data_IF_053575576957
#
_entry.id   IF_053575576957
#
_cell.length_a   1.000
_cell.length_b   1.000
_cell.length_c   1.000
_cell.angle_alpha   90.00
_cell.angle_beta   90.00
_cell.angle_gamma   90.00
#
_symmetry.space_group_name_H-M   'P 1'
#
loop_
_entity.id
_entity.type
_entity.pdbx_description
1 polymer ?
#
# COMPACT_ATOMS: atom_id res chain seq x y z
N UNK A 1 -14.59 -6.15 -8.69
CA UNK A 1 -14.09 -5.34 -7.82
C UNK A 1 -12.46 -5.17 -8.16
N UNK A 2 -12.21 -3.87 -7.41
CA UNK A 2 -11.02 -3.21 -7.94
C UNK A 2 -10.22 -3.66 -6.56
N UNK A 3 -8.92 -4.09 -6.25
CA UNK A 3 -8.02 -4.73 -5.42
C UNK A 3 -6.52 -3.89 -5.32
N UNK A 4 -6.06 -3.46 -4.21
CA UNK A 4 -5.17 -3.29 -4.53
C UNK A 4 -3.83 -4.37 -3.15
N UNK A 5 -2.73 -4.84 -3.49
CA UNK A 5 -2.06 -5.79 -3.42
C UNK A 5 -0.60 -5.44 -2.85
N UNK A 6 0.26 -5.66 -1.99
CA UNK A 6 1.11 -5.22 -1.49
C UNK A 6 1.85 -6.05 -0.35
N UNK A 7 3.19 -6.71 -0.56
CA UNK A 7 3.63 -7.30 -0.08
C UNK A 7 2.97 -8.86 1.13
N UNK A 8 2.19 -8.88 0.30
CA UNK A 8 1.09 -10.19 0.58
C UNK A 8 -0.63 -9.62 1.16
N UNK A 9 -0.29 -8.52 1.22
CA UNK A 9 -1.59 -7.69 1.70
C UNK A 9 -2.18 -7.23 0.89
N UNK A 10 -3.42 -7.91 0.90
CA UNK A 10 -4.33 -7.33 -0.22
C UNK A 10 -6.30 -6.32 0.47
N UNK A 11 -6.32 -5.22 -0.05
CA UNK A 11 -7.13 -4.43 0.76
C UNK A 11 -7.90 -3.96 -0.92
N UNK A 12 -9.58 -3.14 -0.34
CA UNK A 12 -10.34 -2.78 -1.81
C UNK A 12 -9.67 -1.48 -1.98
N UNK A 13 -9.01 -0.37 -1.17
CA UNK A 13 -8.65 1.01 -1.86
C UNK A 13 -7.05 0.86 -1.10
N UNK A 14 -6.12 1.93 -2.47
CA UNK A 14 -4.88 2.05 -1.75
C UNK A 14 -4.32 2.81 -0.31
N UNK A 15 -5.37 3.62 -0.19
CA UNK A 15 -5.66 4.39 1.34
C UNK A 15 -5.62 3.06 2.38
N UNK A 16 -5.95 2.20 2.22
CA UNK A 16 -6.13 1.18 3.10
C UNK A 16 -5.03 0.93 3.48
N UNK A 17 -4.62 0.03 2.32
CA UNK A 17 -3.26 -0.29 2.38
C UNK A 17 -2.61 0.42 2.94
N UNK A 18 -2.28 1.67 2.54
CA UNK A 18 -1.19 2.38 2.74
C UNK A 18 -1.57 2.41 4.49
N UNK A 19 -2.76 3.13 5.18
CA UNK A 19 -2.51 3.35 6.50
C UNK A 19 -1.85 1.58 7.07
N UNK A 20 -2.52 0.44 6.87
CA UNK A 20 -2.64 -0.68 7.58
C UNK A 20 -1.05 -1.49 7.53
N UNK A 21 -0.52 -1.00 6.26
CA UNK A 21 1.22 -0.66 6.25
C UNK A 21 1.96 0.15 6.45
N UNK A 22 1.36 1.17 6.99
CA UNK A 22 2.76 2.25 7.27
C UNK A 22 3.40 1.79 8.39
N UNK A 23 2.45 1.89 9.53
CA UNK A 23 3.07 0.92 11.12
C UNK A 23 4.55 0.15 10.61
N UNK A 24 4.84 -0.53 9.44
CA UNK A 24 5.85 -1.61 9.07
C UNK A 24 7.04 -0.72 8.71
N UNK A 25 6.20 0.60 7.68
CA UNK A 25 7.60 1.24 7.17
C UNK A 25 8.06 2.43 8.30
N UNK A 26 7.27 3.01 8.76
CA UNK A 26 7.46 4.23 10.00
C UNK A 26 9.03 4.31 10.19
N UNK A 27 9.23 3.46 10.36
CA UNK A 27 10.77 3.47 10.82
C UNK A 27 12.12 3.81 9.59
N UNK A 28 11.36 3.58 8.21
CA UNK A 28 12.46 3.11 7.54
C UNK A 28 12.55 3.93 6.61
N UNK A 29 11.47 4.99 6.00
CA UNK A 29 10.87 6.32 5.40
C UNK A 29 10.04 7.15 5.91
N UNK A 30 9.40 8.42 5.49
CA UNK A 30 8.49 8.93 6.03
C UNK A 30 7.68 8.52 5.04
N UNK A 31 6.35 9.13 5.19
CA UNK A 31 4.81 8.54 5.06
C UNK A 31 4.75 8.70 3.93
N UNK A 32 5.01 10.39 3.05
CA UNK A 32 5.06 10.55 2.46
C UNK A 32 5.88 10.01 1.13
N UNK A 33 7.45 9.25 1.30
CA UNK A 33 8.26 8.20 0.45
C UNK A 33 7.48 7.00 0.43
N UNK A 34 6.56 6.81 1.49
CA UNK A 34 5.48 5.12 1.70
C UNK A 34 4.58 5.66 0.81
N UNK A 35 4.36 6.50 0.80
CA UNK A 35 2.92 6.55 -0.24
C UNK A 35 3.18 6.77 -1.66
N UNK A 36 4.09 7.19 -2.56
CA UNK A 36 4.89 7.22 -3.36
C UNK A 36 5.28 5.57 -3.58
N UNK A 37 5.97 5.23 -2.47
CA UNK A 37 5.93 3.82 -2.71
C UNK A 37 5.48 2.94 -2.86
N UNK A 38 4.30 3.08 -2.53
CA UNK A 38 2.94 2.22 -2.26
C UNK A 38 2.23 2.25 -3.59
N UNK A 39 2.16 3.38 -4.09
CA UNK A 39 1.24 4.04 -5.76
C UNK A 39 2.33 3.17 -6.78
N UNK A 40 3.72 3.01 -6.59
CA UNK A 40 4.21 2.39 -7.57
C UNK A 40 4.58 1.10 -7.56
N UNK A 41 4.58 0.52 -6.01
CA UNK A 41 4.73 -1.13 -6.06
C UNK A 41 3.66 -1.49 -5.81
N UNK A 42 2.15 -1.47 -5.40
CA UNK A 42 1.21 -2.05 -5.36
C UNK A 42 0.53 -2.34 -6.86
N UNK A 43 0.58 -4.02 -6.77
CA UNK A 43 -0.77 -4.33 -7.90
C UNK A 43 -1.95 -4.01 -7.81
N UNK A 44 -2.17 -3.35 -8.66
CA UNK A 44 -3.78 -3.33 -9.03
C UNK A 44 -4.14 -4.48 -9.52
N UNK A 45 -5.78 -5.16 -8.58
CA UNK A 45 -6.02 -6.59 -9.42
C UNK A 45 -7.60 -6.32 -9.50
N UNK A 46 -7.85 -6.79 -10.64
CA UNK A 46 -9.21 -6.56 -11.35
C UNK A 46 -9.79 -7.54 -11.81
N UNK A 47 -10.94 -7.60 -10.29
CA UNK A 47 -11.58 -9.23 -10.22
C UNK A 47 -13.19 -8.87 -10.54
#
# INVERSE_FOLDING_TARGET
MTYYKMNGAKFETLEELIESLWPLYEERMSREEFEAYAKENAEKIEQ
#
